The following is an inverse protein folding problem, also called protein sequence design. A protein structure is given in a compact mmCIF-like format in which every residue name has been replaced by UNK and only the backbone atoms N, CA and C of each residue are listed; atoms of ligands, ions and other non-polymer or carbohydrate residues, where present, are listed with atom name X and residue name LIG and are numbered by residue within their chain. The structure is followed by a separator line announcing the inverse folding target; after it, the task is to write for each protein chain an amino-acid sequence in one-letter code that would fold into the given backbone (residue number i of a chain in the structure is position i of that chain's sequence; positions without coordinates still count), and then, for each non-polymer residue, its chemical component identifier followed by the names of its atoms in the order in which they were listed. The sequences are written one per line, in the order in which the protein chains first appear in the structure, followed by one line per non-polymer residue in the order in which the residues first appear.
data_IF_650937592378
#
_entry.id   IF_650937592378
#
_cell.length_a   1.000
_cell.length_b   1.000
_cell.length_c   1.000
_cell.angle_alpha   90.00
_cell.angle_beta   90.00
_cell.angle_gamma   90.00
#
_symmetry.space_group_name_H-M   'P 1'
#
loop_
_entity.id
_entity.type
_entity.pdbx_description
1 polymer ?
#
# COMPACT_ATOMS: atom_id res chain seq x y z
N UNK A 1 11.68 -50.51 33.14
CA UNK A 1 11.80 -50.01 31.20
C UNK A 1 10.50 -49.52 31.34
N UNK A 2 9.79 -48.35 31.25
CA UNK A 2 9.42 -47.55 30.87
C UNK A 2 9.06 -45.75 30.95
N UNK A 3 9.04 -45.28 29.82
CA UNK A 3 8.62 -44.18 29.81
C UNK A 3 9.27 -43.13 28.54
N UNK A 4 8.48 -43.14 27.95
CA UNK A 4 8.26 -41.72 26.78
C UNK A 4 7.54 -42.29 25.21
N UNK A 5 6.08 -42.13 25.58
CA UNK A 5 5.17 -41.97 24.63
C UNK A 5 4.16 -41.14 24.88
N UNK A 6 3.82 -39.86 25.63
CA UNK A 6 2.93 -38.92 25.60
C UNK A 6 3.84 -38.09 26.14
N UNK A 7 3.28 -37.04 25.01
CA UNK A 7 3.50 -35.88 25.14
C UNK A 7 2.97 -34.72 23.55
N UNK A 8 2.92 -35.52 22.25
CA UNK A 8 2.78 -34.67 21.03
C UNK A 8 1.09 -34.84 20.71
N UNK A 9 0.71 -35.23 21.86
CA UNK A 9 -1.01 -35.25 21.09
C UNK A 9 -1.87 -34.11 21.54
N UNK A 10 -1.44 -33.92 22.97
CA UNK A 10 -2.06 -32.48 23.35
C UNK A 10 -1.12 -31.25 23.38
N UNK A 11 -0.22 -31.09 22.54
CA UNK A 11 0.26 -29.56 22.01
C UNK A 11 -0.58 -29.65 20.74
N UNK A 12 -1.12 -30.78 19.74
CA UNK A 12 -1.60 -30.11 18.81
C UNK A 12 -2.88 -29.67 18.44
N UNK A 13 -3.56 -30.47 19.91
CA UNK A 13 -5.57 -29.85 20.52
C UNK A 13 -5.36 -28.60 21.08
N UNK A 14 -4.22 -28.21 21.79
CA UNK A 14 -4.21 -26.72 22.17
C UNK A 14 -3.85 -25.41 21.13
N UNK A 15 -3.10 -26.05 20.22
CA UNK A 15 -2.70 -25.24 18.94
C UNK A 15 -4.16 -25.14 18.06
N UNK A 16 -4.28 -26.43 17.98
CA UNK A 16 -6.05 -26.59 17.20
C UNK A 16 -7.37 -24.77 17.75
N UNK A 17 -6.96 -25.28 19.21
CA UNK A 17 -7.67 -24.71 20.21
C UNK A 17 -7.58 -22.91 20.07
N UNK A 18 -6.36 -22.68 20.10
CA UNK A 18 -5.93 -21.17 19.87
C UNK A 18 -5.93 -20.37 18.35
N UNK A 19 -5.65 -21.34 17.56
CA UNK A 19 -5.94 -20.93 16.25
C UNK A 19 -7.40 -20.92 16.01
N UNK A 20 -8.65 -21.46 16.36
CA UNK A 20 -9.93 -21.05 16.43
C UNK A 20 -10.42 -20.06 16.89
N UNK A 21 -9.59 -19.52 18.84
CA UNK A 21 -10.22 -18.65 19.02
C UNK A 21 -9.48 -17.15 18.60
N UNK A 22 -8.36 -17.80 17.75
CA UNK A 22 -7.99 -16.23 17.13
C UNK A 22 -8.65 -15.87 15.85
N UNK A 23 -9.30 -16.98 15.57
CA UNK A 23 -9.95 -16.88 14.13
C UNK A 23 -11.27 -16.41 14.52
N UNK A 24 -11.91 -16.80 15.88
CA UNK A 24 -13.47 -16.41 16.15
C UNK A 24 -13.22 -14.17 16.35
N UNK A 25 -11.89 -14.61 16.77
CA UNK A 25 -11.81 -13.07 17.25
C UNK A 25 -11.30 -11.72 16.28
N UNK A 26 -10.33 -12.53 15.07
CA UNK A 26 -10.49 -11.79 13.58
C UNK A 26 -11.87 -11.57 13.37
N UNK A 27 -12.84 -12.98 13.09
CA UNK A 27 -13.92 -12.55 12.50
C UNK A 27 -14.85 -11.58 13.58
N UNK A 28 -14.76 -10.91 14.70
CA UNK A 28 -15.41 -9.90 15.27
C UNK A 28 -14.96 -8.71 15.33
N UNK A 29 -13.65 -8.64 15.08
CA UNK A 29 -13.13 -7.25 14.74
C UNK A 29 -13.52 -7.05 13.18
N UNK A 30 -13.76 -7.73 12.10
CA UNK A 30 -14.43 -7.36 11.05
C UNK A 30 -16.07 -7.29 11.23
N UNK A 31 -16.30 -7.42 11.86
CA UNK A 31 -17.83 -7.08 11.99
C UNK A 31 -18.19 -5.87 12.45
N UNK A 32 -17.09 -4.91 13.79
CA UNK A 32 -16.67 -4.20 13.67
C UNK A 32 -16.40 -3.23 12.59
N UNK A 33 -16.47 -3.64 11.73
CA UNK A 33 -15.59 -2.85 10.48
C UNK A 33 -14.46 -2.48 10.66
N UNK A 34 -13.32 -3.39 11.36
CA UNK A 34 -11.97 -3.15 11.07
C UNK A 34 -11.24 -4.05 9.73
N UNK A 35 -10.71 -3.40 9.16
CA UNK A 35 -9.72 -4.38 7.81
C UNK A 35 -8.48 -4.17 7.90
N UNK A 36 -8.28 -5.43 7.63
CA UNK A 36 -6.14 -5.78 7.67
C UNK A 36 -5.66 -5.07 6.51
N UNK A 37 -5.01 -4.38 6.85
CA UNK A 37 -3.55 -4.44 6.14
C UNK A 37 -3.16 -6.00 5.34
N UNK A 38 -3.35 -6.05 4.10
CA UNK A 38 -2.33 -7.13 3.27
C UNK A 38 -0.91 -7.64 3.60
N UNK A 39 -0.22 -6.26 3.61
CA UNK A 39 0.72 -6.52 4.01
C UNK A 39 1.68 -6.54 5.31
N UNK A 40 0.85 -5.69 5.98
CA UNK A 40 1.51 -5.40 7.65
C UNK A 40 0.67 -6.45 8.72
N UNK A 41 -0.66 -6.85 8.09
CA UNK A 41 -1.32 -7.94 8.72
C UNK A 41 -2.08 -7.05 10.44
N UNK A 42 -1.43 -5.25 10.35
CA UNK A 42 -3.01 -4.46 11.26
C UNK A 42 -3.68 -4.35 10.88
N UNK A 43 -4.87 -4.01 11.70
CA UNK A 43 -6.07 -3.86 11.65
C UNK A 43 -6.53 -2.26 11.81
N UNK A 44 -7.17 -1.73 10.95
CA UNK A 44 -7.17 -0.27 10.64
C UNK A 44 -9.17 0.03 10.88
N UNK A 45 -9.36 0.78 11.52
CA UNK A 45 -10.82 1.64 11.22
C UNK A 45 -10.79 2.15 10.11
N UNK A 46 -11.52 2.20 9.05
CA UNK A 46 -12.24 2.22 7.76
C UNK A 46 -13.62 2.89 7.57
N UNK A 47 -14.21 3.79 7.88
CA UNK A 47 -15.29 4.22 7.74
C UNK A 47 -15.30 5.19 6.43
N UNK A 48 -14.14 5.82 6.15
CA UNK A 48 -13.76 6.30 4.99
C UNK A 48 -13.24 6.19 3.99
N UNK A 49 -12.52 5.12 4.33
CA UNK A 49 -11.54 4.60 3.50
C UNK A 49 -9.76 5.43 3.54
N UNK A 50 -9.99 6.60 4.65
CA UNK A 50 -8.36 7.08 4.67
C UNK A 50 -7.51 6.12 5.06
N UNK A 51 -8.08 4.94 6.17
CA UNK A 51 -6.73 4.34 6.52
C UNK A 51 -6.29 3.40 5.27
N UNK A 52 -6.78 2.87 4.53
CA UNK A 52 -6.81 2.19 3.46
C UNK A 52 -6.87 2.22 2.47
N UNK A 53 -6.03 1.78 1.45
CA UNK A 53 -6.14 2.06 -0.06
C UNK A 53 -7.17 1.06 -0.30
N UNK A 54 -8.07 0.50 -0.97
CA UNK A 54 -8.49 -0.95 -1.49
C UNK A 54 -8.23 -0.86 -3.29
N UNK A 55 -7.46 -0.80 -3.82
CA UNK A 55 -7.00 -1.56 -5.06
C UNK A 55 -6.62 -3.03 -5.35
N UNK A 56 -8.03 -4.02 -5.17
CA UNK A 56 -7.86 -5.43 -5.33
C UNK A 56 -6.94 -5.87 -3.62
N UNK A 57 -6.24 -4.80 -2.80
CA UNK A 57 -5.56 -5.35 -1.85
C UNK A 57 -5.74 -4.31 -0.60
N UNK A 58 -6.34 -4.60 0.71
CA UNK A 58 -6.24 -3.35 1.38
C UNK A 58 -4.77 -3.07 1.26
N UNK A 59 -4.18 -2.28 1.49
CA UNK A 59 -2.84 -1.65 2.01
C UNK A 59 -2.97 0.07 2.60
N UNK A 60 -2.11 -0.30 4.00
CA UNK A 60 -2.00 0.80 4.75
C UNK A 60 -1.02 1.98 3.70
N UNK A 61 -1.28 3.13 4.34
CA UNK A 61 -0.20 4.21 3.79
C UNK A 61 1.59 4.19 4.09
N UNK A 62 1.65 3.30 5.50
CA UNK A 62 2.98 2.91 5.88
C UNK A 62 3.59 2.01 4.54
N UNK A 63 2.58 1.01 3.84
CA UNK A 63 3.10 0.09 3.29
C UNK A 63 3.27 0.39 1.73
N UNK A 64 2.38 1.50 1.41
CA UNK A 64 2.32 1.98 -0.09
C UNK A 64 3.30 2.03 -0.91
N UNK A 65 4.57 2.34 -0.48
CA UNK A 65 5.84 2.65 -1.31
C UNK A 65 6.08 1.10 -1.61
N UNK A 66 6.38 0.35 -0.66
CA UNK A 66 7.19 -0.92 -0.96
C UNK A 66 5.90 -1.86 -2.13
N UNK A 67 4.59 -2.00 -1.16
CA UNK A 67 3.59 -2.62 -2.14
C UNK A 67 3.87 -2.31 -3.46
N UNK A 68 3.39 -0.79 -3.86
CA UNK A 68 3.25 -0.04 -4.97
C UNK A 68 5.09 -0.65 -5.82
N UNK A 69 5.97 -0.41 -5.70
CA UNK A 69 7.13 -0.86 -6.12
C UNK A 69 7.18 -2.83 -6.38
N UNK A 70 6.52 -3.11 -5.32
CA UNK A 70 6.52 -4.78 -5.53
C UNK A 70 5.75 -5.42 -6.70
N UNK A 71 4.00 -4.69 -6.63
CA UNK A 71 3.04 -4.69 -7.49
C UNK A 71 3.39 -4.30 -9.06
N UNK A 72 3.25 -3.28 -8.99
CA UNK A 72 3.76 -2.17 -10.72
C UNK A 72 4.43 -3.21 -11.63
N UNK A 73 5.19 -3.71 -11.45
CA UNK A 73 5.93 -4.38 -12.65
C UNK A 73 5.03 -5.48 -13.08
N UNK A 74 4.36 -6.31 -11.77
CA UNK A 74 3.88 -7.50 -12.29
C UNK A 74 2.71 -7.42 -12.38
N UNK A 75 1.48 -6.28 -12.98
CA UNK A 75 0.36 -6.50 -13.26
C UNK A 75 0.59 -5.87 -14.74
N UNK A 76 -0.89 -5.90 -15.09
CA UNK A 76 -1.05 -5.71 -16.85
C UNK A 76 -0.79 -4.05 -16.57
N UNK A 77 -0.68 -3.58 -17.96
CA UNK A 77 -0.63 -1.69 -18.21
C UNK A 77 -1.86 -1.48 -17.68
N UNK A 78 -3.19 -2.18 -18.36
CA UNK A 78 -4.73 -1.74 -18.15
C UNK A 78 -5.10 -1.76 -16.13
N UNK A 79 -4.34 -2.96 -15.64
CA UNK A 79 -4.59 -2.91 -14.35
C UNK A 79 -3.94 -2.07 -14.09
N UNK A 80 -1.91 -1.72 -14.12
CA UNK A 80 -1.60 -0.88 -13.72
C UNK A 80 -2.23 0.51 -13.81
N UNK A 81 -2.87 1.05 -15.05
CA UNK A 81 -3.67 2.22 -15.13
C UNK A 81 -4.31 2.40 -13.76
N UNK A 82 -5.67 1.04 -13.73
CA UNK A 82 -6.48 1.66 -12.69
C UNK A 82 -6.09 1.49 -11.42
N UNK A 83 -4.93 1.12 -11.13
CA UNK A 83 -4.56 1.28 -9.56
C UNK A 83 -3.87 2.46 -9.43
N UNK A 84 -3.21 2.99 -10.30
CA UNK A 84 -2.37 4.25 -10.27
C UNK A 84 -3.49 5.40 -9.96
N UNK A 85 -4.73 5.51 -11.12
CA UNK A 85 -5.85 6.25 -10.85
C UNK A 85 -6.50 6.11 -9.41
N UNK A 86 -6.60 4.94 -8.43
CA UNK A 86 -7.12 4.62 -7.34
C UNK A 86 -5.97 5.09 -6.16
N UNK A 87 -4.94 4.85 -6.46
CA UNK A 87 -3.80 5.47 -5.39
C UNK A 87 -3.87 6.92 -5.45
N UNK A 88 -3.69 7.91 -7.28
CA UNK A 88 -3.55 9.44 -7.46
C UNK A 88 -5.07 9.79 -6.07
N UNK A 89 -5.99 9.24 -6.55
CA UNK A 89 -7.14 9.74 -5.74
C UNK A 89 -7.18 9.67 -4.21
N UNK A 90 -6.63 8.76 -3.88
CA UNK A 90 -6.70 8.25 -2.47
C UNK A 90 -5.46 8.88 -1.65
N UNK A 91 -4.61 9.64 -2.23
CA UNK A 91 -3.47 10.20 -1.90
C UNK A 91 -3.66 11.76 -1.74
N UNK A 92 -4.52 12.15 -2.57
CA UNK A 92 -4.75 13.70 -3.36
C UNK A 92 -6.18 13.86 -2.22
N UNK A 93 -6.87 12.91 -1.72
CA UNK A 93 -7.83 13.58 -1.03
C UNK A 93 -7.75 13.17 0.52
N UNK A 94 -7.02 12.36 0.60
CA UNK A 94 -7.10 11.84 2.04
C UNK A 94 -5.51 12.04 3.05
N UNK A 95 -4.40 12.26 2.11
CA UNK A 95 -3.39 12.95 2.68
C UNK A 95 -2.55 13.65 2.19
N UNK A 96 -3.11 14.74 1.73
CA UNK A 96 -2.62 16.03 1.34
C UNK A 96 -1.63 16.32 0.28
N UNK A 97 -1.68 15.28 -0.87
CA UNK A 97 -0.59 14.89 -2.01
C UNK A 97 -0.32 15.59 -2.85
N UNK A 98 0.04 16.35 -3.71
CA UNK A 98 -0.05 16.62 -5.25
C UNK A 98 1.46 16.10 -6.67
N UNK A 99 0.46 16.44 -7.50
CA UNK A 99 0.91 15.79 -8.79
C UNK A 99 2.33 16.65 -9.27
N UNK A 100 3.56 16.36 -9.40
CA UNK A 100 4.81 16.53 -9.70
C UNK A 100 4.70 16.17 -10.96
N UNK A 101 4.93 16.91 -12.65
CA UNK A 101 5.21 16.38 -13.42
C UNK A 101 6.46 16.70 -14.42
N UNK A 102 7.31 17.50 -13.70
CA UNK A 102 8.58 18.44 -13.62
C UNK A 102 9.47 17.88 -12.59
N UNK A 103 10.60 17.83 -12.92
CA UNK A 103 11.41 17.22 -11.88
C UNK A 103 11.89 18.51 -11.04
N UNK A 104 11.93 19.59 -11.98
CA UNK A 104 12.13 21.17 -11.51
C UNK A 104 11.34 21.46 -10.34
N UNK A 105 10.13 20.71 -10.16
CA UNK A 105 9.09 21.71 -9.45
C UNK A 105 9.09 20.18 -7.99
N UNK A 106 10.01 19.22 -8.02
CA UNK A 106 10.05 18.39 -7.01
C UNK A 106 10.34 19.21 -5.90
N UNK A 107 9.85 18.59 -4.37
CA UNK A 107 10.84 19.51 -3.22
C UNK A 107 12.12 18.80 -2.99
N UNK A 108 12.32 19.23 -2.31
CA UNK A 108 13.75 19.01 -1.95
C UNK A 108 13.35 17.59 -1.12
N UNK A 109 14.71 16.46 -1.30
CA UNK A 109 14.09 15.53 -0.71
C UNK A 109 13.66 15.23 0.91
N UNK A 110 14.49 15.70 1.85
CA UNK A 110 14.31 15.99 2.89
C UNK A 110 12.85 16.26 3.33
N UNK A 111 12.34 17.17 2.45
CA UNK A 111 10.58 17.39 3.04
C UNK A 111 9.60 16.28 2.24
N UNK A 112 10.44 15.43 1.33
CA UNK A 112 9.21 14.13 0.75
C UNK A 112 9.10 13.45 2.23
N UNK A 113 7.75 12.91 1.77
CA UNK A 113 7.14 12.07 3.42
C UNK A 113 7.07 10.45 2.26
N UNK A 114 6.40 10.82 1.52
CA UNK A 114 5.78 9.93 0.10
C UNK A 114 6.21 9.75 -1.57
N UNK A 115 7.13 9.99 -2.31
CA UNK A 115 6.83 9.45 -3.71
C UNK A 115 6.89 8.33 -4.40
N UNK A 116 5.79 8.49 -4.95
CA UNK A 116 5.30 7.32 -5.69
C UNK A 116 5.19 7.83 -7.40
N UNK A 117 6.14 7.09 -8.16
CA UNK A 117 5.81 7.19 -9.50
C UNK A 117 4.44 6.69 -10.11
N UNK A 118 3.79 7.56 -10.27
CA UNK A 118 2.92 7.53 -11.33
C UNK A 118 2.71 7.89 -13.23
N UNK A 119 2.01 7.31 -14.09
CA UNK A 119 1.58 8.07 -15.14
C UNK A 119 3.20 8.16 -15.63
N UNK A 120 3.22 8.84 -17.51
CA UNK A 120 4.27 8.95 -17.89
C UNK A 120 3.89 9.88 -19.07
N UNK A 121 4.22 11.26 -19.15
CA UNK A 121 3.75 12.33 -20.52
C UNK A 121 4.02 11.79 -21.85
N UNK A 122 5.50 11.00 -22.36
CA UNK A 122 5.35 10.67 -23.17
C UNK A 122 4.98 9.40 -23.71
N UNK A 123 4.04 8.40 -22.81
CA UNK A 123 3.28 7.47 -23.64
C UNK A 123 1.98 7.52 -22.69
N UNK A 124 1.41 8.98 -22.40
CA UNK A 124 0.21 9.26 -21.72
C UNK A 124 -0.05 8.44 -20.97
N UNK A 125 0.27 7.81 -19.95
CA UNK A 125 0.04 6.62 -18.81
C UNK A 125 0.24 5.31 -19.36
N UNK A 126 0.46 4.99 -20.64
CA UNK A 126 -0.35 3.56 -21.14
C UNK A 126 1.23 2.82 -20.90
N UNK A 127 2.35 3.15 -20.07
CA UNK A 127 3.56 2.26 -20.58
C UNK A 127 4.08 1.61 -21.54
N UNK A 128 3.82 2.19 -22.55
CA UNK A 128 3.80 1.68 -23.59
C UNK A 128 4.03 2.72 -24.69
N UNK A 129 5.15 2.60 -25.96
CA UNK A 129 5.04 3.18 -27.00
C UNK A 129 4.87 2.27 -28.19
N UNK A 130 3.77 2.07 -29.18
CA UNK A 130 3.16 1.29 -29.76
C UNK A 130 3.42 -0.06 -29.11
N UNK A 131 4.17 -1.16 -29.83
CA UNK A 131 4.05 -2.66 -29.35
C UNK A 131 5.11 -2.57 -28.16
N UNK A 132 5.85 -1.90 -27.95
CA UNK A 132 7.05 -1.95 -26.73
C UNK A 132 6.63 -1.29 -25.93
N UNK A 133 7.44 -1.45 -24.41
CA UNK A 133 7.48 -0.63 -23.36
C UNK A 133 8.06 0.51 -23.77
N UNK A 134 7.47 1.77 -23.18
CA UNK A 134 7.64 3.23 -23.18
C UNK A 134 9.44 3.62 -22.81
N UNK A 135 10.10 4.30 -23.93
CA UNK A 135 11.47 3.78 -23.66
C UNK A 135 12.30 5.05 -22.49
N UNK A 136 10.96 5.88 -22.11
CA UNK A 136 11.26 7.14 -21.42
C UNK A 136 11.11 6.58 -19.98
N UNK A 137 9.89 5.64 -20.03
CA UNK A 137 9.82 5.90 -18.34
C UNK A 137 9.70 3.73 -18.32
N UNK A 138 10.22 2.99 -19.03
CA UNK A 138 10.32 1.54 -19.18
C UNK A 138 8.98 1.62 -18.72
N UNK A 139 7.89 1.98 -18.69
CA UNK A 139 6.41 0.97 -18.49
C UNK A 139 6.33 1.41 -17.07
N UNK A 140 7.27 2.12 -16.02
CA UNK A 140 7.23 2.80 -14.91
C UNK A 140 6.49 3.86 -14.46
N UNK A 141 6.61 4.73 -15.67
CA UNK A 141 5.78 6.28 -15.26
C UNK A 141 7.05 7.04 -14.92
N UNK A 142 6.48 8.77 -15.48
CA UNK A 142 7.81 9.62 -15.20
C UNK A 142 6.80 10.71 -14.08
N UNK A 143 5.85 10.77 -14.21
CA UNK A 143 4.98 11.83 -13.39
C UNK A 143 5.23 11.40 -11.76
N UNK A 144 4.94 12.05 -10.73
CA UNK A 144 5.04 11.68 -9.09
C UNK A 144 3.86 11.93 -8.78
N UNK A 145 3.38 11.60 -8.00
CA UNK A 145 1.95 11.44 -6.58
C UNK A 145 3.09 12.07 -5.56
N UNK A 146 3.37 13.11 -5.00
CA UNK A 146 4.39 13.35 -3.32
C UNK A 146 3.37 14.01 -2.38
N UNK A 147 3.79 13.28 -1.45
CA UNK A 147 2.81 14.19 0.05
C UNK A 147 4.33 14.33 0.62
N UNK A 148 4.57 15.77 0.92
CA UNK A 148 5.31 16.78 1.90
C UNK A 148 5.22 16.30 3.56
N UNK A 149 5.84 16.38 3.93
CA UNK A 149 6.25 16.51 5.37
C UNK A 149 4.94 17.64 5.55
N UNK A 150 4.94 17.71 6.87
CA UNK A 150 4.20 18.87 7.92
C UNK A 150 5.02 19.79 7.62
N UNK A 151 5.35 20.98 8.12
CA UNK A 151 6.02 21.75 8.34
C UNK A 151 5.88 22.39 9.53
N UNK A 152 7.08 21.62 10.43
CA UNK A 152 7.04 22.02 12.08
C UNK A 152 6.89 23.57 11.97
N UNK A 153 5.53 24.20 12.27
CA UNK A 153 6.09 25.61 12.88
C UNK A 153 6.24 25.27 14.49
N UNK A 154 7.38 25.98 13.85
CA UNK A 154 8.38 26.13 15.75
C UNK A 154 8.24 27.69 15.96
N UNK A 155 7.21 27.50 16.52
CA UNK A 155 6.99 29.00 17.38
C UNK A 155 8.22 29.52 18.19
N UNK A 156 9.14 30.35 17.79
CA UNK A 156 9.68 30.85 18.45
C UNK A 156 8.69 32.66 19.31
N UNK A 157 8.98 31.24 20.66
CA UNK A 157 8.65 32.36 21.61
C UNK A 157 9.75 33.33 22.16
#
# INVERSE_FOLDING_TARGET
MNTKTLNTVEDGQDLACISRELDNIRDGLKLLGLKQCSCCRKYFICPDGKNLLNAGQLVCYRCLSRWWEQRSPKISIEERNTVELQLLRWLLTYHGARVVRRLSQMPATEDIELKIAVGCERCNGRGQSGTTKCQNCDGRGCEWVVVVKPKLRVHHT
#
